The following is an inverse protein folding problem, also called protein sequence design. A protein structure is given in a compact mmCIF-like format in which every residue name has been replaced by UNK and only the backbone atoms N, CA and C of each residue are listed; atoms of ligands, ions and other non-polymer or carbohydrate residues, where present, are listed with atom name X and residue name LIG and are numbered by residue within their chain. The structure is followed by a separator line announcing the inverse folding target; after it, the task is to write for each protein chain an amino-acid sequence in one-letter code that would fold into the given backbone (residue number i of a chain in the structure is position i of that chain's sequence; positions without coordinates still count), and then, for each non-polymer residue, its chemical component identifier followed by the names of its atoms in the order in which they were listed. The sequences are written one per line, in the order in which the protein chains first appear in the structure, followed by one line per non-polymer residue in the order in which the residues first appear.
data_IF_272132814474
#
_entry.id   IF_272132814474
#
_cell.length_a   1.000
_cell.length_b   1.000
_cell.length_c   1.000
_cell.angle_alpha   90.00
_cell.angle_beta   90.00
_cell.angle_gamma   90.00
#
_symmetry.space_group_name_H-M   'P 1'
#
loop_
_entity.id
_entity.type
_entity.pdbx_description
1 polymer ?
#
# COMPACT_ATOMS: atom_id res chain seq x y z
N UNK A 1 2.35 -11.25 -3.93
CA UNK A 1 2.68 -9.83 -4.39
C UNK A 1 2.18 -9.92 -6.02
N UNK A 2 1.89 -10.76 -6.31
CA UNK A 2 1.24 -11.20 -7.56
C UNK A 2 -0.17 -10.22 -7.73
N UNK A 3 -0.90 -9.84 -7.40
CA UNK A 3 -2.25 -8.94 -6.99
C UNK A 3 -1.58 -7.44 -7.18
N UNK A 4 -0.51 -6.76 -6.91
CA UNK A 4 0.11 -5.67 -6.69
C UNK A 4 0.60 -5.86 -8.52
N UNK A 5 0.83 -6.39 -8.80
CA UNK A 5 1.44 -6.99 -10.26
C UNK A 5 0.42 -7.15 -11.79
N UNK A 6 -0.49 -7.61 -11.27
CA UNK A 6 -1.87 -7.62 -11.93
C UNK A 6 -2.50 -6.37 -11.79
N UNK A 7 -2.77 -5.44 -11.14
CA UNK A 7 -3.97 -4.53 -11.00
C UNK A 7 -2.71 -3.05 -11.67
N UNK A 8 -1.48 -3.23 -10.92
CA UNK A 8 -0.81 -2.11 -11.84
C UNK A 8 -0.42 -2.59 -13.50
N UNK A 9 -0.50 -3.66 -13.66
CA UNK A 9 -0.29 -3.82 -15.06
C UNK A 9 1.74 -3.95 -14.89
N UNK A 10 2.35 -3.52 -14.08
CA UNK A 10 3.68 -3.16 -14.00
C UNK A 10 4.10 -4.57 -13.18
N UNK A 11 5.92 -5.19 -13.93
CA UNK A 11 6.31 -6.20 -13.05
C UNK A 11 7.02 -5.35 -11.57
N UNK A 12 6.69 -6.54 -10.65
CA UNK A 12 7.44 -6.35 -9.11
C UNK A 12 8.39 -6.92 -9.21
N UNK A 13 9.33 -7.07 -8.55
CA UNK A 13 10.78 -7.66 -7.87
C UNK A 13 10.35 -8.97 -7.50
N UNK A 14 10.83 -9.96 -7.62
CA UNK A 14 11.00 -11.59 -7.62
C UNK A 14 10.14 -11.37 -6.22
N UNK A 15 9.40 -12.04 -5.33
CA UNK A 15 9.01 -12.39 -4.13
C UNK A 15 10.64 -13.31 -3.92
N UNK A 16 11.10 -13.08 -2.71
CA UNK A 16 11.65 -14.22 -1.74
C UNK A 16 11.34 -15.27 -1.40
N UNK A 17 12.12 -16.38 -2.03
CA UNK A 17 11.17 -17.47 -1.90
C UNK A 17 12.03 -18.41 -0.72
N UNK A 18 10.99 -18.37 0.33
CA UNK A 18 11.15 -18.97 1.94
C UNK A 18 10.27 -18.73 2.56
N UNK A 19 10.16 -20.36 3.64
CA UNK A 19 8.62 -20.39 4.53
C UNK A 19 9.31 -19.98 5.72
N UNK A 20 10.61 -19.33 6.31
CA UNK A 20 10.81 -18.48 7.28
C UNK A 20 9.88 -17.08 7.44
N UNK A 21 9.49 -16.59 8.70
CA UNK A 21 8.96 -15.45 8.66
C UNK A 21 9.31 -14.43 8.52
N UNK A 22 11.19 -13.98 8.46
CA UNK A 22 11.67 -12.86 7.79
C UNK A 22 11.37 -13.00 6.51
N UNK A 23 11.42 -14.19 5.63
CA UNK A 23 11.11 -14.02 4.11
C UNK A 23 9.75 -13.20 3.95
N UNK A 24 8.53 -13.75 4.99
CA UNK A 24 7.29 -13.31 4.30
C UNK A 24 7.24 -11.64 5.03
N UNK A 25 8.44 -11.07 6.00
CA UNK A 25 8.22 -9.36 6.32
C UNK A 25 8.89 -9.17 5.27
N UNK A 26 9.94 -9.49 4.50
CA UNK A 26 10.52 -8.94 3.41
C UNK A 26 9.70 -8.88 1.91
N UNK A 27 9.26 -9.88 1.92
CA UNK A 27 7.90 -9.62 0.60
C UNK A 27 6.80 -8.96 1.05
N UNK A 28 6.69 -8.57 2.46
CA UNK A 28 5.15 -7.72 2.17
C UNK A 28 5.90 -6.60 2.60
N UNK A 29 7.01 -5.84 2.82
CA UNK A 29 7.71 -4.98 2.80
C UNK A 29 7.88 -4.35 1.22
N UNK A 30 8.04 -5.33 0.60
CA UNK A 30 8.28 -4.99 -0.75
C UNK A 30 7.02 -4.56 -1.50
N UNK A 31 6.10 -5.36 -1.33
CA UNK A 31 4.79 -4.71 -1.43
C UNK A 31 4.24 -3.36 -0.76
N UNK A 32 4.67 -3.05 0.22
CA UNK A 32 4.15 -1.86 0.74
C UNK A 32 5.44 -0.74 0.79
N UNK A 33 6.51 -0.66 0.10
CA UNK A 33 7.29 0.32 -0.43
C UNK A 33 6.91 0.39 -2.07
N UNK A 34 6.00 -0.28 -3.12
CA UNK A 34 5.64 -0.56 -4.01
C UNK A 34 4.10 0.54 -3.67
N UNK A 35 3.42 0.16 -2.87
CA UNK A 35 2.01 0.85 -3.06
C UNK A 35 2.14 2.48 -2.31
N UNK A 36 3.47 2.71 -1.63
CA UNK A 36 3.98 3.66 -0.86
C UNK A 36 4.66 5.17 -2.29
N UNK A 37 5.24 4.25 -3.46
CA UNK A 37 5.85 4.44 -4.84
C UNK A 37 5.10 4.82 -5.48
N UNK A 38 3.80 4.31 -5.45
CA UNK A 38 2.26 4.60 -6.23
C UNK A 38 1.63 6.00 -5.46
N UNK A 39 1.85 6.80 -4.46
CA UNK A 39 1.53 7.88 -4.14
C UNK A 39 0.04 7.71 -2.97
N UNK A 40 0.23 6.23 -2.48
CA UNK A 40 -0.86 5.80 -1.38
C UNK A 40 0.18 5.96 0.01
N UNK A 41 -0.23 6.68 0.69
CA UNK A 41 0.41 6.56 2.58
C UNK A 41 -0.62 5.76 3.19
N UNK A 42 0.29 4.73 3.46
CA UNK A 42 -0.21 3.71 4.40
C UNK A 42 0.74 4.12 5.49
N UNK A 43 -0.40 4.76 6.36
CA UNK A 43 -0.26 5.34 8.08
C UNK A 43 -0.29 4.14 8.55
N UNK A 44 0.37 3.90 9.68
CA UNK A 44 0.19 2.57 10.46
C UNK A 44 -0.03 1.04 10.42
N UNK A 45 0.36 0.58 8.58
CA UNK A 45 0.28 -0.34 8.63
C UNK A 45 2.06 -0.70 8.21
N UNK A 46 2.22 -1.68 9.46
CA UNK A 46 3.77 -2.57 9.54
C UNK A 46 3.52 -4.06 8.64
N UNK A 47 4.55 -4.39 8.39
CA UNK A 47 4.71 -5.80 7.53
C UNK A 47 4.91 -6.64 9.06
N UNK A 48 5.25 -6.25 9.88
CA UNK A 48 4.67 -7.30 11.31
C UNK A 48 3.80 -7.91 11.29
N UNK A 49 2.69 -6.86 11.05
CA UNK A 49 1.20 -7.18 11.70
C UNK A 49 0.15 -8.01 11.14
N UNK A 50 1.17 -7.41 9.51
CA UNK A 50 0.15 -8.38 8.26
C UNK A 50 1.03 -9.96 8.34
N UNK A 51 2.30 -10.27 9.06
CA UNK A 51 2.70 -11.56 8.88
C UNK A 51 2.19 -12.52 9.93
N UNK A 52 2.39 -11.06 11.15
CA UNK A 52 1.58 -12.10 12.12
C UNK A 52 -0.04 -12.39 12.73
N UNK A 53 -0.46 -12.02 11.41
CA UNK A 53 -1.97 -12.27 10.94
C UNK A 53 -3.10 -11.39 11.80
N UNK A 54 -2.53 -9.76 12.05
CA UNK A 54 -3.14 -8.94 12.26
C UNK A 54 -4.81 -8.29 11.20
N UNK A 55 -5.86 -9.19 11.81
CA UNK A 55 -6.90 -8.64 10.29
C UNK A 55 -7.32 -7.78 9.95
N UNK A 56 -7.21 -6.73 11.13
CA UNK A 56 -7.56 -5.44 10.96
C UNK A 56 -6.46 -4.57 10.55
N UNK A 57 -5.20 -5.02 10.27
CA UNK A 57 -4.17 -4.47 9.41
C UNK A 57 -4.52 -4.71 8.31
N UNK A 58 -4.48 -6.33 7.86
CA UNK A 58 -4.41 -6.64 6.92
C UNK A 58 -5.87 -6.20 6.11
N UNK A 59 -6.79 -6.30 6.23
CA UNK A 59 -8.19 -5.97 6.23
C UNK A 59 -7.54 -4.10 5.47
N UNK A 60 -7.39 -3.86 6.20
CA UNK A 60 -6.86 -1.76 5.75
C UNK A 60 -6.21 -1.94 4.71
N UNK A 61 -5.05 -2.78 5.22
CA UNK A 61 -4.27 -2.79 3.32
C UNK A 61 -4.66 -2.80 2.25
N UNK A 62 -5.56 -3.90 2.53
CA UNK A 62 -6.66 -4.32 1.10
C UNK A 62 -7.90 -2.92 0.87
N UNK A 63 -7.97 -2.87 1.88
CA UNK A 63 -9.08 -1.30 1.68
C UNK A 63 -8.50 -0.58 0.58
N UNK A 64 -7.08 -0.28 1.32
CA UNK A 64 -6.21 0.52 0.42
C UNK A 64 -5.98 0.71 -0.75
N UNK A 65 -5.67 -0.64 -0.99
CA UNK A 65 -5.44 -0.96 -2.39
C UNK A 65 -6.36 -1.07 -3.44
N UNK A 66 -7.96 -1.33 -2.61
CA UNK A 66 -8.73 -1.99 -3.38
C UNK A 66 -9.51 -0.06 -3.86
N UNK A 67 -9.50 0.75 -2.84
CA UNK A 67 -9.75 2.16 -3.16
C UNK A 67 -8.78 3.43 -3.73
N UNK A 68 -7.52 2.69 -3.98
CA UNK A 68 -6.95 3.57 -4.70
C UNK A 68 -6.39 3.08 -5.92
N UNK A 69 -6.54 1.85 -6.49
CA UNK A 69 -6.62 1.16 -7.46
C UNK A 69 -7.78 1.40 -8.38
N UNK A 70 -9.04 1.41 -7.65
CA UNK A 70 -10.29 1.70 -8.44
C UNK A 70 -10.64 2.55 -8.66
N UNK A 71 -10.20 3.59 -8.10
CA UNK A 71 -10.83 5.44 -8.02
C UNK A 71 -9.74 6.21 -9.38
N UNK A 72 -8.14 5.89 -9.11
CA UNK A 72 -6.84 6.40 -9.68
C UNK A 72 -7.14 6.38 -11.01
N UNK A 73 -8.10 4.86 -11.98
CA UNK A 73 -8.50 4.89 -13.02
C UNK A 73 -9.05 6.17 -14.28
N UNK A 74 -9.85 6.77 -13.10
CA UNK A 74 -10.36 8.15 -13.27
C UNK A 74 -9.11 8.85 -12.78
N UNK A 75 -8.42 9.61 -13.92
CA UNK A 75 -7.07 10.07 -13.67
C UNK A 75 -7.73 11.72 -13.74
N UNK A 76 -7.51 12.38 -12.53
CA UNK A 76 -7.34 13.40 -11.72
C UNK A 76 -6.06 14.02 -11.68
N UNK A 77 -4.99 14.85 -12.11
CA UNK A 77 -3.89 14.93 -11.06
C UNK A 77 -4.45 15.90 -9.91
N UNK A 78 -3.93 15.50 -8.76
CA UNK A 78 -3.73 15.74 -7.31
C UNK A 78 -4.10 15.54 -6.13
N UNK A 79 -4.73 14.50 -5.64
CA UNK A 79 -5.00 13.84 -4.75
C UNK A 79 -4.29 13.08 -4.22
N UNK A 80 -3.79 13.30 -2.91
CA UNK A 80 -2.73 12.50 -1.77
C UNK A 80 -4.23 12.22 -0.91
N UNK A 81 -4.46 10.57 -1.20
CA UNK A 81 -5.80 10.15 -0.75
C UNK A 81 -4.83 9.54 0.92
N UNK A 82 -4.88 10.31 2.08
CA UNK A 82 -4.39 9.87 2.85
C UNK A 82 -5.89 9.10 3.28
N UNK A 83 -5.31 7.26 3.41
CA UNK A 83 -6.18 6.85 4.16
C UNK A 83 -5.61 6.79 6.03
N UNK A 84 -6.56 8.25 6.35
CA UNK A 84 -6.19 8.60 7.42
C UNK A 84 -7.54 7.70 7.85
N UNK A 85 -7.28 6.43 8.98
CA UNK A 85 -8.19 6.06 9.88
C UNK A 85 -8.47 7.21 11.26
N UNK A 86 -7.72 7.96 10.92
CA UNK A 86 -8.03 9.42 11.89
C UNK A 86 -7.65 10.84 10.69
N UNK A 87 -8.37 11.31 10.59
CA UNK A 87 -8.40 12.35 9.61
C UNK A 87 -7.30 13.53 10.09
N UNK A 88 -6.40 13.90 8.78
CA UNK A 88 -5.70 14.81 9.06
C UNK A 88 -5.75 15.66 7.93
N UNK A 89 -5.96 16.75 7.67
CA UNK A 89 -6.42 17.80 7.09
C UNK A 89 -5.23 18.04 6.02
N UNK A 90 -5.48 18.44 4.45
CA UNK A 90 -4.65 18.40 3.80
C UNK A 90 -3.83 19.84 3.26
N UNK A 91 -3.44 20.49 4.08
CA UNK A 91 -2.52 21.75 4.10
C UNK A 91 -1.15 21.49 3.88
N UNK A 92 -0.80 21.25 3.00
CA UNK A 92 0.60 21.31 2.18
C UNK A 92 0.65 21.56 0.69
N UNK A 93 -0.44 22.05 -0.35
CA UNK A 93 -0.26 22.84 -1.56
C UNK A 93 -0.67 23.99 -1.62
N UNK A 94 0.40 25.05 -1.59
CA UNK A 94 0.88 26.10 -1.59
C UNK A 94 1.72 26.38 -2.59
N UNK A 95 1.55 26.39 -3.69
CA UNK A 95 2.87 26.66 -4.72
C UNK A 95 3.17 28.14 -4.39
N UNK A 96 4.04 28.63 -4.79
CA UNK A 96 4.91 30.14 -4.85
C UNK A 96 4.29 30.80 -5.87
#
# INVERSE_FOLDING_TARGET
MLLLEVISGERLPKPDKGKMRFHKIANVNKALDFICSKGVKLVSIGAEEIVDGNTKMTLGMIWTIILRFAIQDISVEGQCVCVCVYTVPCESIRPP
#
